data_IF_484397679058
#
_entry.id   IF_484397679058
#
_cell.length_a   1.000
_cell.length_b   1.000
_cell.length_c   1.000
_cell.angle_alpha   90.00
_cell.angle_beta   90.00
_cell.angle_gamma   90.00
#
_symmetry.space_group_name_H-M   'P 1'
#
loop_
_entity.id
_entity.type
_entity.pdbx_description
1 polymer ?
#
# COMPACT_ATOMS: atom_id res chain seq x y z
N UNK A 1 -9.47 -14.19 2.40
CA UNK A 1 -10.28 -13.23 2.91
C UNK A 1 -11.60 -13.39 2.99
N UNK A 2 -12.43 -12.40 3.85
CA UNK A 2 -13.59 -12.43 4.05
C UNK A 2 -14.80 -11.51 2.89
N UNK A 3 -13.93 -10.92 2.26
CA UNK A 3 -14.45 -10.20 0.38
C UNK A 3 -14.91 -11.13 -0.05
N UNK A 4 -16.19 -10.77 -0.90
CA UNK A 4 -16.21 -11.28 -1.75
C UNK A 4 -15.60 -11.19 -3.50
N UNK A 5 -15.39 -12.73 -3.68
CA UNK A 5 -13.86 -12.32 -4.96
C UNK A 5 -12.18 -12.52 -4.45
N UNK A 6 -12.58 -12.47 -3.02
CA UNK A 6 -10.71 -12.60 -2.81
C UNK A 6 -10.57 -13.74 -1.72
N UNK A 7 -9.94 -14.96 -2.77
CA UNK A 7 -9.45 -16.05 -2.13
C UNK A 7 -7.86 -15.95 -1.51
N UNK A 8 -7.58 -14.64 -1.01
CA UNK A 8 -6.08 -14.52 -0.63
C UNK A 8 -6.09 -15.43 1.11
N UNK A 9 -5.20 -15.79 1.29
CA UNK A 9 -4.94 -16.72 2.68
C UNK A 9 -3.91 -15.88 3.34
N UNK A 10 -3.97 -14.87 4.25
CA UNK A 10 -2.83 -14.68 5.15
C UNK A 10 -2.56 -15.02 6.54
N UNK A 11 -1.50 -15.24 6.91
CA UNK A 11 -1.09 -16.19 7.97
C UNK A 11 -0.69 -15.51 9.47
N UNK A 12 -1.38 -14.37 9.26
CA UNK A 12 -1.68 -13.15 10.59
C UNK A 12 -2.17 -12.18 10.26
N UNK A 13 -2.90 -11.29 11.18
CA UNK A 13 -3.73 -10.39 11.63
C UNK A 13 -3.39 -9.28 11.10
N UNK A 14 -1.64 -8.80 11.20
CA UNK A 14 -1.43 -7.86 10.44
C UNK A 14 -1.18 -7.87 9.01
N UNK A 15 -1.13 -9.12 8.41
CA UNK A 15 -0.93 -9.14 7.11
C UNK A 15 -2.75 -9.42 6.00
N UNK A 16 -3.21 -9.53 7.07
CA UNK A 16 -4.98 -9.27 6.69
C UNK A 16 -5.37 -8.22 6.19
N UNK A 17 -4.96 -7.21 7.81
CA UNK A 17 -5.26 -5.76 7.64
C UNK A 17 -4.69 -4.89 6.37
N UNK A 18 -3.24 -5.34 6.11
CA UNK A 18 -2.54 -4.82 5.04
C UNK A 18 -3.19 -5.14 3.68
N UNK A 19 -3.38 -6.48 3.51
CA UNK A 19 -4.04 -7.17 2.36
C UNK A 19 -5.10 -6.15 2.00
N UNK A 20 -6.23 -6.38 3.08
CA UNK A 20 -7.61 -5.02 2.71
C UNK A 20 -7.29 -3.83 2.49
N UNK A 21 -6.04 -3.26 2.70
CA UNK A 21 -5.63 -1.92 2.10
C UNK A 21 -4.89 -2.12 1.00
N UNK A 22 -5.48 -3.01 0.82
CA UNK A 22 -4.30 -3.15 -1.11
C UNK A 22 -5.18 -2.43 -2.49
N UNK A 23 -4.68 -2.21 -3.08
CA UNK A 23 -5.59 -1.98 -4.62
C UNK A 23 -6.37 -2.52 -4.91
N UNK A 24 -6.54 -3.65 -4.46
CA UNK A 24 -7.83 -4.92 -4.95
C UNK A 24 -9.04 -4.27 -4.40
N UNK A 25 -8.83 -3.84 -2.80
CA UNK A 25 -9.89 -3.68 -2.22
C UNK A 25 -9.94 -2.59 -2.06
N UNK A 26 -9.35 -1.45 -2.12
CA UNK A 26 -8.98 -0.12 -1.86
C UNK A 26 -8.28 0.79 -3.09
N UNK A 27 -8.70 1.57 -3.82
CA UNK A 27 -8.60 2.70 -4.58
C UNK A 27 -7.77 3.59 -4.30
N UNK A 28 -7.85 4.03 -2.52
CA UNK A 28 -7.62 5.00 -1.70
C UNK A 28 -5.82 5.28 -2.08
N UNK A 29 -5.12 5.62 -2.49
CA UNK A 29 -3.73 5.60 -2.79
C UNK A 29 -3.39 6.66 -1.59
N UNK A 30 -3.73 6.78 -0.13
CA UNK A 30 -3.59 7.50 0.81
C UNK A 30 -2.12 8.20 0.77
N UNK A 31 -0.70 7.12 -0.02
CA UNK A 31 0.56 7.75 0.72
C UNK A 31 1.12 8.08 -0.74
N UNK A 32 0.72 9.62 -0.70
CA UNK A 32 1.24 10.48 -2.30
C UNK A 32 2.84 11.28 -2.01
N UNK A 33 3.40 10.96 -3.17
CA UNK A 33 5.00 11.52 -3.09
C UNK A 33 4.65 12.97 -3.30
N UNK A 34 5.69 13.59 -2.43
CA UNK A 34 5.87 15.33 -2.62
C UNK A 34 6.29 15.36 -3.93
N UNK A 35 6.92 15.09 -4.09
CA UNK A 35 7.97 15.47 -5.13
C UNK A 35 7.69 14.74 -6.72
N UNK A 36 7.09 13.84 -6.67
CA UNK A 36 6.23 13.13 -7.99
C UNK A 36 5.21 12.69 -8.11
N UNK A 37 4.66 12.22 -8.92
CA UNK A 37 3.23 11.54 -9.40
C UNK A 37 2.19 10.56 -8.43
N UNK A 38 3.97 9.84 -7.86
CA UNK A 38 4.01 8.21 -7.50
C UNK A 38 3.00 8.35 -6.14
N UNK A 39 1.99 7.70 -6.49
CA UNK A 39 1.28 7.08 -5.81
C UNK A 39 1.17 5.68 -4.98
N UNK A 40 1.48 5.82 -3.71
CA UNK A 40 1.24 4.10 -3.12
C UNK A 40 -0.09 3.73 -2.05
N UNK A 41 0.02 2.80 -1.55
CA UNK A 41 -1.15 2.59 -1.20
C UNK A 41 -0.78 2.18 0.36
N UNK A 42 0.48 2.10 0.49
CA UNK A 42 1.33 1.98 1.98
C UNK A 42 2.31 2.59 2.18
N UNK A 43 2.56 2.95 3.30
CA UNK A 43 3.69 3.89 4.16
C UNK A 43 4.91 3.06 3.78
N UNK A 44 5.09 2.57 4.02
CA UNK A 44 6.50 2.03 3.79
C UNK A 44 6.67 1.90 2.88
N UNK A 45 5.99 1.44 1.71
CA UNK A 45 6.39 1.79 -0.33
C UNK A 45 6.82 2.99 -0.22
N UNK A 46 6.11 4.20 0.53
CA UNK A 46 6.17 5.44 0.36
C UNK A 46 7.75 5.90 0.82
N UNK A 47 7.81 5.25 1.89
CA UNK A 47 9.08 5.62 2.88
C UNK A 47 10.67 5.10 2.23
N UNK A 48 10.25 3.53 1.44
CA UNK A 48 10.99 2.93 0.42
C UNK A 48 11.64 3.75 -0.61
N UNK A 49 10.55 4.51 -0.92
CA UNK A 49 10.42 5.38 -2.43
C UNK A 49 11.21 6.29 -2.37
N UNK A 50 10.73 7.53 -1.09
CA UNK A 50 11.99 8.55 -0.49
C UNK A 50 13.14 7.95 -0.15
N UNK A 51 13.40 7.24 0.23
CA UNK A 51 14.50 6.47 0.33
C UNK A 51 15.11 6.39 -1.08
N UNK A 52 15.27 5.57 -1.88
CA UNK A 52 16.04 5.09 -3.37
C UNK A 52 16.18 6.38 -3.73
N UNK A 53 15.00 7.71 -3.97
CA UNK A 53 14.76 8.55 -4.57
C UNK A 53 14.88 9.59 -3.63
N UNK A 54 15.77 10.20 -3.15
CA UNK A 54 15.79 11.50 -2.32
C UNK A 54 15.64 12.90 -3.03
N UNK A 55 15.47 13.12 -4.31
CA UNK A 55 15.12 14.34 -5.06
C UNK A 55 13.18 13.98 -4.47
N UNK A 56 13.22 12.87 -4.15
CA UNK A 56 11.35 12.89 -4.26
C UNK A 56 10.56 13.40 -2.30
N UNK A 57 12.29 13.46 -1.76
CA UNK A 57 11.64 13.69 -0.31
C UNK A 57 11.25 15.61 -0.03
#
# INVERSE_FOLDING_TARGET
>A
CGLDGCAHRCNTLADMRRHRESLAHCAEKKHLCPGCPGSFTREDALKRHLSVIPRCR
#
